data_IF_615128067241
#
_entry.id   IF_615128067241
#
_cell.length_a   1.000
_cell.length_b   1.000
_cell.length_c   1.000
_cell.angle_alpha   90.00
_cell.angle_beta   90.00
_cell.angle_gamma   90.00
#
_symmetry.space_group_name_H-M   'P 1'
#
loop_
_entity.id
_entity.type
_entity.pdbx_description
1 polymer ?
#
# COMPACT_ATOMS: atom_id res chain seq x y z
N UNK A 1 8.04 3.89 19.16
CA UNK A 1 8.31 4.89 17.99
C UNK A 1 9.55 5.24 19.10
N UNK A 2 9.19 6.15 20.17
CA UNK A 2 10.14 6.57 20.93
C UNK A 2 11.59 5.92 21.21
N UNK A 3 11.90 4.76 21.72
CA UNK A 3 12.35 4.11 21.36
C UNK A 3 13.64 3.87 20.38
N UNK A 4 13.44 3.67 18.94
CA UNK A 4 13.76 3.05 17.68
C UNK A 4 14.28 4.89 17.17
N UNK A 5 13.70 6.26 18.00
CA UNK A 5 14.39 7.17 17.45
C UNK A 5 15.58 8.15 18.53
N UNK A 6 15.30 7.66 19.93
CA UNK A 6 15.92 7.43 20.93
C UNK A 6 17.15 6.79 20.31
N UNK A 7 16.91 5.45 20.26
CA UNK A 7 18.30 4.24 20.08
C UNK A 7 19.09 5.29 18.54
N UNK A 8 18.42 5.72 18.06
CA UNK A 8 19.14 6.68 16.88
C UNK A 8 20.08 7.96 17.25
N UNK A 9 18.80 8.42 18.37
CA UNK A 9 19.47 9.55 18.88
C UNK A 9 20.99 9.42 19.49
N UNK A 10 20.73 8.42 20.22
CA UNK A 10 21.88 8.09 21.01
C UNK A 10 23.11 7.16 20.31
N UNK A 11 22.78 6.82 19.75
CA UNK A 11 23.85 6.18 18.17
C UNK A 11 24.51 8.08 17.51
N UNK A 12 23.54 8.25 17.39
CA UNK A 12 23.87 9.96 17.01
C UNK A 12 25.07 10.75 17.74
N UNK A 13 24.40 10.48 19.23
CA UNK A 13 25.51 10.94 20.47
C UNK A 13 26.33 10.47 20.88
N UNK A 14 26.56 9.29 20.49
CA UNK A 14 27.97 8.57 20.80
C UNK A 14 28.90 8.04 19.18
N UNK A 15 28.55 8.77 18.40
CA UNK A 15 29.12 9.52 17.66
C UNK A 15 30.48 10.16 17.67
N UNK A 16 31.91 9.56 18.03
CA UNK A 16 32.74 10.10 18.33
C UNK A 16 33.10 11.26 17.75
N UNK A 17 32.68 11.44 16.55
CA UNK A 17 33.09 12.77 15.55
C UNK A 17 31.47 13.32 15.00
N UNK A 18 31.89 15.09 15.33
CA UNK A 18 30.46 15.59 14.80
C UNK A 18 30.65 15.77 13.60
N UNK A 19 30.01 14.27 12.91
CA UNK A 19 29.77 14.87 11.58
C UNK A 19 28.33 16.06 11.62
N UNK A 20 28.69 16.89 10.94
CA UNK A 20 27.65 18.73 10.71
C UNK A 20 26.89 17.61 10.14
N UNK A 21 25.83 17.77 10.58
CA UNK A 21 24.45 17.44 9.68
C UNK A 21 24.43 18.66 8.46
N UNK A 22 24.78 17.66 7.07
CA UNK A 22 24.62 18.60 5.87
C UNK A 22 23.24 18.10 5.31
N UNK A 23 22.68 19.28 5.21
CA UNK A 23 20.78 19.05 4.58
C UNK A 23 21.28 18.17 2.86
N UNK A 24 20.71 17.38 2.95
CA UNK A 24 20.77 16.27 2.01
C UNK A 24 20.46 17.51 0.59
N UNK A 25 20.93 17.41 -0.16
CA UNK A 25 20.70 18.20 -1.08
C UNK A 25 19.66 18.23 -2.42
N UNK A 26 19.62 16.90 -2.50
CA UNK A 26 18.44 16.46 -3.18
C UNK A 26 17.00 15.63 -2.35
N UNK A 27 15.88 16.28 -2.29
CA UNK A 27 14.68 15.62 -1.74
C UNK A 27 14.46 14.13 -2.14
N UNK A 28 14.38 13.53 -0.90
CA UNK A 28 14.37 11.98 -1.14
C UNK A 28 13.14 11.41 -0.14
N UNK A 29 12.09 10.86 -0.77
CA UNK A 29 11.24 10.07 -0.15
C UNK A 29 11.40 9.12 0.43
N UNK A 30 11.71 9.30 2.43
CA UNK A 30 11.24 7.77 3.01
C UNK A 30 10.18 6.86 3.21
N UNK A 31 10.43 5.78 2.63
CA UNK A 31 9.24 4.64 2.76
C UNK A 31 9.56 3.17 3.80
N UNK A 32 8.56 3.38 4.91
CA UNK A 32 8.61 2.29 5.38
C UNK A 32 7.37 0.81 5.28
N UNK A 33 7.34 0.29 4.17
CA UNK A 33 6.13 -0.79 3.55
C UNK A 33 5.85 -1.45 4.89
N UNK A 34 4.82 -1.66 5.16
CA UNK A 34 3.73 -2.56 6.08
C UNK A 34 2.87 -4.10 5.49
N UNK A 35 3.22 -5.24 6.16
CA UNK A 35 1.64 -5.80 5.73
C UNK A 35 0.49 -5.40 6.61
N UNK A 36 -0.47 -5.37 6.20
CA UNK A 36 -2.47 -5.17 7.17
C UNK A 36 -1.82 -6.22 8.37
N UNK A 37 -1.35 -7.09 8.25
CA UNK A 37 -1.49 -8.11 9.44
C UNK A 37 -0.17 -8.82 9.95
N UNK A 38 -0.15 -8.96 11.28
CA UNK A 38 0.99 -9.64 11.90
C UNK A 38 0.27 -10.28 13.38
N UNK A 39 0.49 -11.90 13.34
CA UNK A 39 0.20 -12.43 14.54
C UNK A 39 1.62 -12.26 15.11
N UNK A 40 1.31 -12.27 16.65
CA UNK A 40 1.89 -12.07 17.17
C UNK A 40 2.15 -13.61 18.18
N UNK A 41 3.49 -14.76 18.06
CA UNK A 41 3.27 -15.61 18.50
C UNK A 41 4.71 -15.50 18.44
N UNK A 42 5.72 -17.06 19.79
CA UNK A 42 6.64 -17.00 20.18
C UNK A 42 7.54 -17.31 18.36
N UNK A 43 7.17 -18.06 17.46
CA UNK A 43 8.04 -17.73 16.30
C UNK A 43 8.37 -16.39 15.73
N UNK A 44 7.26 -15.33 15.75
CA UNK A 44 7.41 -14.10 15.19
C UNK A 44 8.40 -13.36 16.10
N UNK A 45 8.20 -13.80 17.61
CA UNK A 45 9.60 -12.93 18.74
C UNK A 45 10.68 -13.29 18.26
N UNK A 46 11.04 -14.44 18.01
CA UNK A 46 12.21 -15.40 17.60
C UNK A 46 13.17 -14.92 16.80
N UNK A 47 12.21 -14.48 15.18
CA UNK A 47 12.48 -14.54 13.93
C UNK A 47 13.04 -13.02 13.83
N UNK A 48 11.80 -12.13 14.25
CA UNK A 48 11.71 -10.71 13.70
C UNK A 48 11.70 -9.60 15.11
N UNK A 49 12.06 -10.22 16.58
CA UNK A 49 11.94 -9.41 17.49
C UNK A 49 11.03 -8.71 17.74
N UNK A 50 9.67 -8.78 17.24
CA UNK A 50 8.34 -8.37 17.34
C UNK A 50 7.67 -8.05 16.18
N UNK A 51 6.05 -7.93 16.15
CA UNK A 51 5.32 -8.09 15.05
C UNK A 51 5.92 -6.71 13.73
N UNK A 52 5.87 -5.73 14.24
CA UNK A 52 6.31 -4.40 14.06
C UNK A 52 7.54 -4.82 12.82
N UNK A 53 8.13 -5.37 13.51
CA UNK A 53 9.85 -5.73 12.56
C UNK A 53 9.17 -6.70 11.48
N UNK A 54 8.51 -7.84 11.62
CA UNK A 54 7.63 -8.63 11.41
C UNK A 54 7.33 -7.78 9.54
N UNK A 55 6.47 -7.02 10.15
CA UNK A 55 5.45 -6.00 9.18
C UNK A 55 6.23 -6.00 8.23
N UNK A 56 7.29 -5.00 8.41
CA UNK A 56 7.97 -4.28 7.79
C UNK A 56 9.22 -5.41 6.97
N UNK A 57 9.47 -6.19 7.63
CA UNK A 57 10.46 -7.24 6.29
C UNK A 57 9.56 -7.74 5.27
N UNK A 58 8.34 -8.23 5.89
CA UNK A 58 7.20 -8.92 4.60
C UNK A 58 6.85 -7.63 3.67
N UNK A 59 7.09 -6.49 4.13
CA UNK A 59 6.80 -5.53 3.28
C UNK A 59 7.46 -4.92 2.63
N UNK A 60 9.37 -6.06 2.66
CA UNK A 60 9.91 -5.65 1.66
C UNK A 60 11.19 -4.50 2.61
N UNK A 61 10.93 -4.43 3.47
CA UNK A 61 12.13 -3.75 4.09
C UNK A 61 11.84 -2.11 3.65
N UNK A 62 12.53 -1.62 4.27
CA UNK A 62 12.60 0.30 4.11
C UNK A 62 13.30 0.62 2.83
N UNK A 63 12.53 1.63 2.42
CA UNK A 63 13.38 2.52 1.22
C UNK A 63 13.44 3.32 0.75
N UNK A 64 14.49 4.28 0.36
CA UNK A 64 14.31 5.74 -0.10
C UNK A 64 14.02 5.65 -2.10
N UNK A 65 13.12 6.79 -2.23
CA UNK A 65 13.48 7.47 -3.92
C UNK A 65 14.05 8.62 -4.05
N UNK A 66 14.48 9.22 -4.75
CA UNK A 66 14.83 10.64 -4.84
C UNK A 66 13.49 11.22 -6.05
N UNK A 67 13.27 12.27 -5.32
CA UNK A 67 12.17 12.89 -5.93
C UNK A 67 12.29 13.09 -7.52
N UNK A 68 11.40 12.93 -8.28
CA UNK A 68 11.13 12.75 -9.51
C UNK A 68 10.20 12.64 -10.02
N UNK A 69 9.71 12.95 -11.59
CA UNK A 69 8.16 12.82 -11.93
C UNK A 69 7.86 11.58 -11.80
N UNK A 70 8.80 10.35 -11.77
CA UNK A 70 7.95 9.54 -11.74
C UNK A 70 8.24 8.51 -10.48
N UNK A 71 8.54 9.29 -9.26
CA UNK A 71 8.93 8.87 -8.09
C UNK A 71 7.41 7.95 -7.39
N UNK A 72 6.31 8.96 -8.12
CA UNK A 72 4.90 8.26 -7.13
C UNK A 72 4.99 6.49 -7.79
N UNK A 73 5.10 6.29 -9.25
CA UNK A 73 4.72 5.31 -10.14
C UNK A 73 6.00 4.36 -9.38
N UNK A 74 7.29 4.59 -9.23
CA UNK A 74 7.92 3.77 -8.81
C UNK A 74 8.26 3.18 -7.11
N UNK A 75 7.43 4.24 -6.29
CA UNK A 75 6.73 4.36 -4.92
C UNK A 75 5.59 3.23 -5.17
N UNK A 76 4.55 3.28 -5.85
CA UNK A 76 3.24 2.43 -5.88
C UNK A 76 3.85 1.03 -6.34
N UNK A 77 4.89 0.81 -7.82
CA UNK A 77 5.36 -0.23 -7.75
C UNK A 77 6.32 -1.33 -6.62
N UNK A 78 6.86 -0.44 -5.96
CA UNK A 78 7.62 -1.00 -4.88
C UNK A 78 6.79 -1.20 -3.70
N UNK A 79 5.91 -0.65 -3.51
CA UNK A 79 4.08 -1.08 -2.63
C UNK A 79 3.54 -2.19 -3.14
N UNK A 80 4.12 -2.47 -4.51
CA UNK A 80 2.91 -3.38 -4.79
C UNK A 80 1.69 -3.37 -5.93
N UNK A 81 1.00 -2.26 -5.57
CA UNK A 81 0.24 -1.39 -6.41
C UNK A 81 0.55 -1.42 -7.81
N UNK A 82 1.04 -1.34 -8.35
CA UNK A 82 1.69 -1.11 -9.97
C UNK A 82 2.65 -2.83 -9.89
N UNK A 83 2.76 -2.88 -11.41
CA UNK A 83 3.66 -3.71 -11.90
C UNK A 83 3.69 -3.59 -12.96
N UNK A 84 4.46 -4.55 -13.99
CA UNK A 84 5.05 -4.83 -15.46
C UNK A 84 3.78 -5.96 -16.11
N UNK A 85 2.98 -6.48 -15.14
CA UNK A 85 1.92 -7.92 -15.72
C UNK A 85 0.82 -7.13 -15.77
N UNK A 86 0.46 -7.80 -14.65
CA UNK A 86 -1.32 -7.44 -14.17
C UNK A 86 -2.04 -6.46 -13.78
N UNK A 87 -1.19 -5.45 -13.59
CA UNK A 87 -1.27 -4.42 -12.80
C UNK A 87 -0.46 -2.74 -12.99
N UNK A 88 -0.85 -2.94 -14.68
CA UNK A 88 0.10 -2.05 -14.85
C UNK A 88 -0.51 -0.21 -15.43
N UNK A 89 -2.40 -0.26 -14.65
CA UNK A 89 -2.65 1.44 -14.56
C UNK A 89 -2.45 1.47 -13.71
N UNK A 90 -1.73 2.46 -13.74
CA UNK A 90 -1.52 3.81 -12.76
C UNK A 90 -2.57 4.54 -12.28
N UNK A 91 -3.50 5.08 -13.04
CA UNK A 91 -4.70 5.51 -12.51
C UNK A 91 -5.37 4.82 -11.06
N UNK A 92 -5.46 3.53 -11.29
CA UNK A 92 -6.32 2.19 -10.82
C UNK A 92 -5.42 2.02 -9.65
N UNK A 93 -3.76 2.02 -10.06
CA UNK A 93 -3.12 1.85 -8.53
C UNK A 93 -3.23 3.17 -7.66
N UNK A 94 -3.18 4.24 -8.08
CA UNK A 94 -3.51 5.01 -7.15
C UNK A 94 -4.90 5.46 -6.74
N UNK A 95 -5.57 4.80 -7.55
CA UNK A 95 -7.08 4.63 -7.19
C UNK A 95 -7.38 3.77 -5.21
N UNK A 96 -6.44 2.88 -5.86
CA UNK A 96 -6.42 1.59 -4.65
C UNK A 96 -5.39 1.73 -3.33
N UNK A 97 -4.35 2.46 -3.43
CA UNK A 97 -3.72 2.69 -2.69
C UNK A 97 -4.10 4.22 -1.59
N UNK A 98 -5.16 5.43 -2.56
CA UNK A 98 -5.77 5.98 -1.14
C UNK A 98 -7.19 5.51 -0.71
N UNK A 99 -7.42 4.71 -1.88
CA UNK A 99 -8.59 3.98 -0.48
C UNK A 99 -8.09 2.86 0.72
N UNK A 100 -7.12 2.62 1.08
CA UNK A 100 -6.71 2.09 1.87
C UNK A 100 -7.19 3.02 2.79
N UNK A 101 -7.67 2.10 3.69
CA UNK A 101 -8.48 2.82 5.47
C UNK A 101 -7.27 3.41 6.09
N UNK A 102 -5.53 2.78 6.19
CA UNK A 102 -4.68 3.17 7.04
C UNK A 102 -4.53 4.93 6.04
N UNK A 103 -4.33 4.77 4.81
CA UNK A 103 -3.96 5.61 4.38
C UNK A 103 -5.06 6.71 4.07
N UNK A 104 -5.89 6.38 3.72
CA UNK A 104 -7.40 7.39 4.22
C UNK A 104 -7.16 8.71 5.15
N UNK A 105 -6.76 7.77 6.65
CA UNK A 105 -6.44 8.32 7.39
C UNK A 105 -5.22 9.86 7.45
N UNK A 106 -4.21 8.86 7.51
CA UNK A 106 -2.51 9.30 7.00
C UNK A 106 -2.79 11.05 6.03
N UNK A 107 -3.90 10.59 4.80
CA UNK A 107 -3.61 11.28 4.08
C UNK A 107 -5.01 12.72 4.16
N UNK A 108 -5.61 12.51 4.99
CA UNK A 108 -7.07 13.59 5.00
C UNK A 108 -6.22 14.14 6.35
N UNK A 109 -6.00 13.31 7.83
CA UNK A 109 -5.73 14.04 9.12
C UNK A 109 -3.95 14.54 9.20
N UNK A 110 -3.27 13.70 8.74
CA UNK A 110 -1.82 14.45 8.89
C UNK A 110 -1.37 15.37 7.58
N UNK A 111 -1.84 14.82 6.45
CA UNK A 111 -0.80 15.59 4.92
C UNK A 111 -1.72 16.26 4.20
N UNK A 112 -3.18 16.59 4.75
CA UNK A 112 -4.15 17.71 3.76
C UNK A 112 -3.78 17.05 2.31
N UNK A 113 -3.77 15.82 1.95
CA UNK A 113 -3.28 15.36 0.52
C UNK A 113 -4.55 14.33 0.39
N UNK A 114 -5.40 14.63 0.87
CA UNK A 114 -6.52 13.31 0.86
C UNK A 114 -7.15 13.55 -0.89
N UNK A 115 -7.37 12.74 -2.16
CA UNK A 115 -8.05 13.07 -2.93
C UNK A 115 -9.60 13.66 -3.06
N UNK A 116 -10.07 14.45 -4.16
CA UNK A 116 -11.18 14.73 -4.21
C UNK A 116 -12.36 14.91 -5.59
N UNK A 117 -13.71 14.49 -5.25
CA UNK A 117 -13.95 13.67 -6.79
C UNK A 117 -13.85 14.92 -7.91
N UNK A 118 -13.67 15.96 -7.86
CA UNK A 118 -12.73 16.88 -8.90
C UNK A 118 -11.68 17.05 -9.21
N UNK A 119 -10.72 15.72 -8.72
CA UNK A 119 -9.36 15.98 -8.67
C UNK A 119 -9.35 14.72 -10.09
N UNK A 120 -8.79 15.15 -10.95
CA UNK A 120 -7.60 14.27 -12.01
C UNK A 120 -7.16 13.35 -11.52
N UNK A 121 -6.54 12.39 -12.31
CA UNK A 121 -5.67 11.67 -11.97
C UNK A 121 -3.85 12.21 -11.88
N UNK A 122 -3.61 13.52 -12.82
CA UNK A 122 -2.31 14.63 -12.20
C UNK A 122 -2.50 15.21 -11.38
N UNK A 123 -3.52 15.75 -10.66
CA UNK A 123 -4.05 16.37 -9.12
C UNK A 123 -3.35 14.94 -8.24
N UNK A 124 -4.24 14.07 -8.35
CA UNK A 124 -3.73 12.89 -7.20
C UNK A 124 -2.50 12.34 -7.32
N UNK A 125 -1.32 12.52 -8.43
CA UNK A 125 -0.15 12.05 -8.55
C UNK A 125 0.57 13.25 -7.72
N UNK A 126 0.09 14.06 -8.18
CA UNK A 126 1.07 15.64 -7.17
C UNK A 126 0.78 15.30 -5.55
N UNK A 127 -0.47 15.28 -5.33
CA UNK A 127 -0.75 15.22 -3.81
C UNK A 127 0.29 14.07 -3.30
N UNK A 128 0.29 12.59 -4.16
CA UNK A 128 0.76 11.61 -3.38
C UNK A 128 2.39 11.96 -3.45
N UNK A 129 2.79 12.48 -4.77
CA UNK A 129 4.24 12.91 -4.38
C UNK A 129 4.39 14.34 -3.14
N UNK A 130 3.72 15.02 -2.49
CA UNK A 130 3.55 15.68 -1.74
C UNK A 130 3.78 15.00 -0.29
N UNK A 131 2.99 14.13 -0.36
CA UNK A 131 2.91 12.78 0.81
C UNK A 131 3.33 12.22 1.00
N UNK A 132 4.50 11.80 0.13
CA UNK A 132 5.58 11.04 0.16
C UNK A 132 7.08 12.08 0.76
N UNK A 133 7.48 13.03 0.38
CA UNK A 133 8.59 14.09 0.59
C UNK A 133 7.82 14.93 1.90
N UNK A 134 6.63 14.31 2.67
CA UNK A 134 6.29 15.29 3.45
C UNK A 134 6.89 15.01 4.76
N UNK A 135 7.90 15.75 5.42
CA UNK A 135 8.50 15.28 6.72
C UNK A 135 7.35 15.48 8.06
N UNK A 136 5.94 15.27 7.58
CA UNK A 136 5.03 15.10 8.68
C UNK A 136 4.46 13.81 8.21
N UNK A 137 4.79 12.92 7.54
CA UNK A 137 4.98 11.70 7.04
C UNK A 137 5.83 10.79 7.86
N UNK A 138 5.67 9.55 8.52
CA UNK A 138 6.41 8.54 8.97
C UNK A 138 7.01 7.72 7.99
N UNK A 139 7.10 7.95 7.17
CA UNK A 139 7.14 7.04 5.55
C UNK A 139 6.32 5.49 5.85
N UNK A 140 5.62 5.45 6.60
CA UNK A 140 4.82 4.15 7.15
C UNK A 140 3.59 4.56 5.37
N UNK A 141 3.93 3.30 4.91
CA UNK A 141 2.55 2.76 3.82
C UNK A 141 2.57 1.13 3.59
N UNK A 142 1.21 1.17 3.71
CA UNK A 142 0.51 -0.27 3.39
C UNK A 142 0.77 -0.93 1.95
N UNK A 143 1.55 -1.96 1.88
CA UNK A 143 1.50 -2.73 0.74
C UNK A 143 0.53 -3.22 -0.09
N UNK A 144 0.59 -3.24 -1.00
CA UNK A 144 -0.71 -3.61 -1.90
C UNK A 144 -1.27 -5.24 -1.28
N UNK A 145 -2.79 -5.47 -1.25
CA UNK A 145 -3.20 -6.90 -0.56
C UNK A 145 -3.10 -7.71 -1.27
N UNK A 146 -2.72 -8.46 -0.80
CA UNK A 146 -2.38 -9.88 -1.42
C UNK A 146 -3.84 -10.78 -1.68
N UNK A 147 -4.24 -11.56 -3.06
CA UNK A 147 -5.41 -11.94 -3.35
C UNK A 147 -5.46 -13.30 -2.76
N UNK A 148 -4.83 -14.11 -1.63
CA UNK A 148 -5.28 -15.03 -0.69
C UNK A 148 -6.69 -15.14 -0.68
N UNK A 149 -7.23 -14.26 0.46
CA UNK A 149 -8.16 -14.12 0.67
C UNK A 149 -9.71 -14.04 -0.08
N UNK A 150 -9.62 -13.84 -2.19
CA UNK A 150 -10.26 -13.61 -2.96
C UNK A 150 -10.17 -15.22 -3.30
N UNK A 151 -8.87 -15.85 -3.77
CA UNK A 151 -8.77 -16.72 -4.35
C UNK A 151 -9.07 -18.14 -3.03
N UNK A 152 -9.35 -17.92 -1.96
CA UNK A 152 -10.29 -18.90 -0.71
C UNK A 152 -11.87 -18.49 -1.13
N UNK A 153 -12.47 -17.69 -1.12
CA UNK A 153 -13.72 -17.44 -1.94
C UNK A 153 -14.38 -18.01 -3.42
N UNK A 154 -13.03 -17.79 -4.30
CA UNK A 154 -12.94 -17.74 -5.98
C UNK A 154 -13.32 -19.96 -5.70
N UNK A 155 -12.44 -20.66 -4.82
CA UNK A 155 -12.44 -21.85 -4.69
C UNK A 155 -13.85 -22.40 -4.11
N UNK A 156 -14.43 -21.82 -2.98
CA UNK A 156 -15.69 -21.84 -1.90
C UNK A 156 -16.56 -21.68 -3.31
N UNK A 157 -16.66 -20.72 -4.03
CA UNK A 157 -17.96 -20.68 -4.84
C UNK A 157 -18.20 -21.28 -6.49
N UNK A 158 -17.12 -22.26 -6.82
CA UNK A 158 -16.54 -23.29 -7.79
C UNK A 158 -15.83 -22.20 -9.11
N UNK A 159 -15.63 -20.99 -8.63
CA UNK A 159 -15.19 -20.61 -10.03
C UNK A 159 -13.57 -20.48 -9.92
N UNK A 160 -13.43 -20.95 -9.29
CA UNK A 160 -11.43 -21.79 -9.34
C UNK A 160 -11.26 -23.17 -9.02
N UNK A 161 -10.26 -23.97 -9.13
CA UNK A 161 -10.21 -25.12 -8.61
C UNK A 161 -9.78 -25.37 -7.90
N UNK A 162 -9.05 -24.40 -7.27
CA UNK A 162 -7.35 -24.59 -6.61
C UNK A 162 -6.83 -23.23 -6.29
N UNK A 163 -6.44 -23.10 -4.87
CA UNK A 163 -6.27 -21.47 -4.57
C UNK A 163 -4.42 -21.71 -5.25
N UNK A 164 -3.88 -22.36 -5.50
CA UNK A 164 -2.46 -22.51 -6.08
C UNK A 164 -2.54 -22.12 -7.41
N UNK A 165 -3.76 -22.01 -7.89
CA UNK A 165 -3.58 -21.27 -9.58
C UNK A 165 -3.03 -20.44 -9.99
N UNK A 166 -2.61 -20.47 -11.29
CA UNK A 166 -1.54 -19.37 -11.87
C UNK A 166 -2.40 -18.24 -11.92
N UNK A 167 -1.94 -16.54 -11.91
CA UNK A 167 -2.68 -15.54 -11.79
C UNK A 167 -3.53 -14.73 -12.82
N UNK A 168 -2.84 -15.52 -14.18
CA UNK A 168 -4.11 -15.26 -15.35
C UNK A 168 -5.43 -16.21 -15.16
N UNK A 169 -5.29 -17.34 -14.37
CA UNK A 169 -6.43 -18.17 -14.23
C UNK A 169 -6.99 -17.52 -12.91
N UNK A 170 -7.12 -17.06 -12.19
CA UNK A 170 -7.33 -16.71 -11.31
C UNK A 170 -7.93 -15.01 -11.61
N UNK A 171 -7.41 -14.24 -12.40
CA UNK A 171 -8.08 -13.11 -13.20
C UNK A 171 -9.01 -12.96 -13.67
N UNK A 172 -9.05 -14.40 -14.80
CA UNK A 172 -10.67 -15.09 -15.30
C UNK A 172 -11.65 -15.01 -14.44
N UNK A 173 -11.45 -15.80 -13.38
CA UNK A 173 -12.20 -16.39 -12.38
C UNK A 173 -12.89 -15.06 -11.45
N UNK A 174 -12.28 -14.24 -11.27
CA UNK A 174 -12.74 -12.42 -10.87
C UNK A 174 -12.97 -11.88 -11.59
N UNK A 175 -13.08 -12.11 -13.34
CA UNK A 175 -13.97 -11.40 -14.28
C UNK A 175 -15.10 -12.18 -14.47
N UNK A 176 -15.40 -13.28 -13.93
CA UNK A 176 -16.65 -13.83 -14.01
C UNK A 176 -17.32 -13.58 -13.31
N UNK A 177 -17.00 -13.36 -11.83
CA UNK A 177 -17.78 -12.69 -10.13
C UNK A 177 -17.89 -11.59 -10.65
N UNK A 178 -17.58 -10.89 -10.83
CA UNK A 178 -17.69 -9.61 -11.07
C UNK A 178 -18.74 -9.04 -12.24
N UNK A 179 -18.57 -9.88 -13.56
CA UNK A 179 -19.72 -9.78 -14.21
C UNK A 179 -21.02 -10.53 -13.68
N UNK A 180 -21.12 -11.36 -13.03
CA UNK A 180 -21.95 -12.30 -12.17
C UNK A 180 -22.76 -11.31 -11.13
N UNK A 181 -21.75 -10.59 -10.64
CA UNK A 181 -22.60 -9.91 -9.37
C UNK A 181 -22.64 -8.34 -9.64
N UNK A 182 -22.67 -8.11 -11.09
CA UNK A 182 -22.93 -6.39 -11.31
C UNK A 182 -22.06 -5.25 -11.00
N UNK A 183 -20.93 -5.88 -10.50
CA UNK A 183 -19.68 -5.27 -10.25
C UNK A 183 -18.95 -3.82 -11.10
N UNK A 184 -18.19 -3.36 -11.16
CA UNK A 184 -17.67 -2.06 -12.26
C UNK A 184 -16.62 -3.29 -12.34
N UNK A 185 -16.00 -3.36 -13.48
CA UNK A 185 -15.03 -3.74 -14.18
C UNK A 185 -13.98 -3.35 -13.83
N UNK A 186 -13.06 -3.84 -13.35
CA UNK A 186 -11.34 -3.14 -13.13
C UNK A 186 -10.45 -3.39 -14.44
N UNK A 187 -9.61 -2.86 -14.73
CA UNK A 187 -8.47 -3.19 -15.84
C UNK A 187 -7.43 -4.01 -14.92
N UNK A 188 -6.90 -3.31 -13.66
CA UNK A 188 -5.91 -4.45 -13.02
C UNK A 188 -5.95 -5.68 -12.74
N UNK A 189 -5.49 -6.58 -12.14
CA UNK A 189 -5.25 -7.69 -11.29
C UNK A 189 -5.75 -7.30 -9.31
N UNK A 190 -5.11 -6.07 -8.95
CA UNK A 190 -5.08 -5.75 -8.09
C UNK A 190 -6.60 -4.79 -7.98
N UNK A 191 -6.81 -4.37 -9.17
CA UNK A 191 -8.47 -3.78 -9.07
C UNK A 191 -9.67 -4.82 -8.54
N UNK A 192 -9.11 -5.68 -9.20
CA UNK A 192 -10.18 -6.98 -8.98
C UNK A 192 -9.99 -7.71 -7.70
N UNK A 193 -8.88 -7.63 -6.94
CA UNK A 193 -9.07 -7.91 -5.79
C UNK A 193 -9.72 -6.85 -5.24
N UNK A 194 -8.98 -5.63 -4.98
CA UNK A 194 -10.37 -4.92 -4.30
C UNK A 194 -11.52 -4.66 -4.61
N UNK A 195 -12.51 -4.22 -5.46
CA UNK A 195 -13.72 -4.62 -5.42
C UNK A 195 -14.41 -5.62 -5.28
N UNK A 196 -13.75 -6.97 -5.49
CA UNK A 196 -14.07 -8.40 -4.70
C UNK A 196 -14.42 -8.06 -3.50
N UNK A 197 -12.96 -7.93 -2.29
CA UNK A 197 -13.08 -7.71 -1.86
C UNK A 197 -13.83 -6.52 -1.15
N UNK A 198 -14.26 -5.45 -1.49
CA UNK A 198 -14.64 -4.50 -1.39
C UNK A 198 -16.49 -5.40 -0.79
N UNK A 199 -16.85 -6.04 -1.95
CA UNK A 199 -18.38 -6.62 -1.99
C UNK A 199 -18.63 -7.41 -0.96
N UNK A 200 -17.34 -8.21 -0.70
CA UNK A 200 -17.28 -9.39 0.62
C UNK A 200 -17.34 -8.67 1.44
N UNK A 201 -17.06 -8.01 1.84
CA UNK A 201 -16.89 -6.92 3.01
C UNK A 201 -17.94 -5.67 3.02
N UNK A 202 -18.60 -5.58 2.24
CA UNK A 202 -19.75 -4.28 1.99
C UNK A 202 -20.98 -4.56 3.34
N UNK A 203 -20.87 -5.47 3.79
CA UNK A 203 -21.86 -5.23 5.21
C UNK A 203 -21.28 -5.31 6.50
N UNK A 204 -19.96 -5.24 6.79
CA UNK A 204 -18.73 -4.14 7.72
C UNK A 204 -19.09 -2.75 8.37
N UNK A 205 -20.23 -2.63 9.49
CA UNK A 205 -19.97 -1.38 10.22
C UNK A 205 -19.11 -0.32 10.25
N UNK A 206 -17.68 -0.46 9.90
CA UNK A 206 -16.83 -0.18 10.19
C UNK A 206 -16.23 0.45 9.23
N UNK A 207 -16.70 0.35 7.81
CA UNK A 207 -16.87 0.39 6.67
C UNK A 207 -16.46 2.05 6.41
N UNK A 208 -14.98 2.67 5.96
CA UNK A 208 -15.10 4.05 5.35
C UNK A 208 -15.49 3.80 3.75
N UNK A 209 -16.10 5.30 3.35
CA UNK A 209 -16.98 5.28 1.94
C UNK A 209 -15.60 5.28 1.37
N UNK A 210 -15.93 5.28 0.15
CA UNK A 210 -14.78 5.22 -0.94
C UNK A 210 -14.40 6.66 -1.16
N UNK A 211 -13.29 6.85 -2.05
CA UNK A 211 -12.83 8.21 -2.87
C UNK A 211 -12.84 8.18 -4.03
N UNK A 212 -13.60 8.40 -4.87
CA UNK A 212 -13.85 8.19 -6.54
C UNK A 212 -13.22 9.68 -6.96
N UNK A 213 -12.47 9.82 -8.11
CA UNK A 213 -11.57 10.79 -8.41
C UNK A 213 -11.73 10.39 -10.19
N UNK A 214 -11.49 11.59 -10.96
CA UNK A 214 -11.72 10.90 -12.63
C UNK A 214 -10.39 10.60 -12.76
N UNK A 215 -10.57 8.89 -13.54
CA UNK A 215 -9.83 8.09 -13.77
C UNK A 215 -9.84 8.43 -15.72
#
# INVERSE_FOLDING_TARGET
MELALEAACEVLQASRHPTSWARCHNDHAFFLPITTSGTNNDKTLREYGGKNARRVFRGGGPFMLKDSTDMVAQALQRLGYLDQGLSTDLPEALLLFVNRPEHKNTLRKKLDALPVSSDTVVDVEHKMRHAFLSNHSSGKWVVAQRDAGVRQTLCKQGFLKTIEAPQPEVLQAMRRVVRSLGLREMRSYNGYVFIIQQHMYSKDPARVGNIEFKI
#
